data_IF_297508586586
#
_entry.id   IF_297508586586
#
_cell.length_a   1.000
_cell.length_b   1.000
_cell.length_c   1.000
_cell.angle_alpha   90.00
_cell.angle_beta   90.00
_cell.angle_gamma   90.00
#
_symmetry.space_group_name_H-M   'P 1'
#
loop_
_entity.id
_entity.type
_entity.pdbx_description
1 polymer ?
#
# COMPACT_ATOMS: atom_id res chain seq x y z
N UNK A 1 51.17 -2.93 13.69
CA UNK A 1 50.09 -4.30 13.39
C UNK A 1 48.61 -3.39 13.78
N UNK A 2 47.67 -3.70 12.91
CA UNK A 2 46.29 -2.68 13.57
C UNK A 2 45.68 -4.15 14.49
N UNK A 3 45.21 -3.21 15.14
CA UNK A 3 44.90 -4.19 16.40
C UNK A 3 43.59 -4.92 15.88
N UNK A 4 43.83 -6.32 15.70
CA UNK A 4 42.67 -7.72 15.83
C UNK A 4 41.30 -6.68 16.28
N UNK A 5 40.48 -6.68 16.37
CA UNK A 5 39.28 -6.47 16.92
C UNK A 5 38.99 -7.50 17.50
N UNK A 6 39.10 -7.44 18.59
CA UNK A 6 38.63 -9.07 19.91
C UNK A 6 36.98 -8.78 19.78
N UNK A 7 36.48 -10.21 18.73
CA UNK A 7 35.21 -10.15 18.40
C UNK A 7 34.80 -10.22 20.07
N UNK A 8 33.42 -9.74 19.85
CA UNK A 8 32.81 -9.75 21.47
C UNK A 8 33.24 -10.48 22.79
N UNK A 9 33.63 -10.20 23.66
CA UNK A 9 34.46 -10.56 25.31
C UNK A 9 32.88 -11.37 25.13
N UNK A 10 31.68 -11.59 24.98
CA UNK A 10 30.92 -12.44 25.66
C UNK A 10 29.93 -13.32 24.84
N UNK A 11 30.45 -14.74 24.57
CA UNK A 11 29.95 -15.80 23.27
C UNK A 11 28.11 -15.52 23.77
N UNK A 12 27.62 -14.72 22.98
CA UNK A 12 26.22 -14.79 22.66
C UNK A 12 24.94 -16.20 22.97
N UNK A 13 24.32 -16.32 23.62
CA UNK A 13 23.25 -17.07 23.90
C UNK A 13 22.11 -16.13 23.33
N UNK A 14 20.98 -17.86 23.36
CA UNK A 14 19.66 -17.28 23.16
C UNK A 14 19.07 -17.14 24.55
N UNK A 15 18.26 -15.70 24.09
CA UNK A 15 17.68 -15.58 25.46
C UNK A 15 16.30 -14.82 25.08
N UNK A 16 15.70 -14.82 26.14
CA UNK A 16 14.66 -13.58 26.25
C UNK A 16 14.75 -12.19 26.03
N UNK A 17 14.88 -11.94 25.20
CA UNK A 17 15.95 -10.23 25.23
C UNK A 17 14.80 -9.53 25.73
N UNK A 18 15.28 -8.16 26.56
CA UNK A 18 14.42 -7.09 27.22
C UNK A 18 14.42 -6.19 25.98
N UNK A 19 13.76 -5.34 26.48
CA UNK A 19 13.24 -3.61 25.51
C UNK A 19 14.67 -3.12 25.64
N UNK A 20 15.24 -2.68 25.46
CA UNK A 20 16.36 -1.61 25.41
C UNK A 20 15.60 -0.17 26.24
N UNK A 21 16.13 0.39 27.32
CA UNK A 21 15.53 1.67 27.80
C UNK A 21 15.30 3.10 26.96
N UNK A 22 15.07 3.81 26.79
CA UNK A 22 14.77 5.27 26.53
C UNK A 22 13.94 4.39 25.31
N UNK A 23 14.61 4.52 23.55
CA UNK A 23 13.68 4.79 22.84
C UNK A 23 13.14 3.06 22.37
N UNK A 24 13.72 2.18 22.79
CA UNK A 24 13.58 1.07 22.04
C UNK A 24 11.90 0.36 22.69
N UNK A 25 12.20 0.75 24.49
CA UNK A 25 10.51 0.68 25.20
C UNK A 25 9.53 1.62 24.30
N UNK A 26 10.28 2.57 24.52
CA UNK A 26 9.13 4.03 24.05
C UNK A 26 8.19 3.27 22.41
N UNK A 27 9.28 2.56 21.61
CA UNK A 27 8.74 2.48 20.07
C UNK A 27 7.71 1.45 20.45
N UNK A 28 8.41 0.20 21.25
CA UNK A 28 7.44 -0.68 21.05
C UNK A 28 6.54 -0.75 22.27
N UNK A 29 5.91 0.02 23.23
CA UNK A 29 4.70 0.52 23.82
C UNK A 29 4.08 1.11 22.88
N UNK A 30 4.64 2.40 22.14
CA UNK A 30 3.95 2.86 21.38
C UNK A 30 3.55 2.10 19.80
N UNK A 31 3.97 1.21 19.88
CA UNK A 31 3.61 0.78 18.18
C UNK A 31 3.32 -1.15 18.13
N UNK A 32 3.77 -1.44 18.99
CA UNK A 32 4.16 -3.23 18.77
C UNK A 32 3.24 -3.53 20.02
N UNK A 33 3.37 -3.42 21.25
CA UNK A 33 3.04 -4.02 22.52
C UNK A 33 1.58 -3.68 22.17
N UNK A 34 0.44 -5.03 22.85
CA UNK A 34 -0.71 -4.79 23.47
C UNK A 34 -1.25 -4.45 24.90
N UNK A 35 -2.12 -3.79 24.92
CA UNK A 35 -2.09 -4.05 26.37
C UNK A 35 -3.02 -5.13 27.06
N UNK A 36 -2.29 -5.77 27.92
CA UNK A 36 -3.01 -6.85 28.72
C UNK A 36 -3.76 -6.84 29.89
N UNK A 37 -4.94 -7.24 30.18
CA UNK A 37 -5.81 -6.79 31.12
C UNK A 37 -5.54 -7.71 32.31
N UNK A 38 -5.19 -8.52 33.19
CA UNK A 38 -4.96 -9.71 34.14
C UNK A 38 -6.05 -10.05 34.38
N UNK A 39 -6.62 -11.09 34.23
CA UNK A 39 -8.00 -11.50 34.79
C UNK A 39 -8.36 -11.89 36.30
N UNK A 40 -7.27 -11.85 36.61
CA UNK A 40 -7.39 -11.91 38.14
C UNK A 40 -7.53 -10.54 38.71
N UNK A 41 -6.90 -9.59 38.76
CA UNK A 41 -6.40 -8.51 39.11
C UNK A 41 -7.45 -7.40 38.50
N UNK A 42 -7.78 -7.77 37.69
CA UNK A 42 -7.84 -6.04 36.70
C UNK A 42 -7.02 -5.52 36.49
N UNK A 43 -5.75 -5.52 36.21
CA UNK A 43 -4.59 -4.82 36.44
C UNK A 43 -4.12 -4.72 34.91
N UNK A 44 -4.11 -3.41 34.60
CA UNK A 44 -3.20 -3.56 32.58
C UNK A 44 -2.14 -3.43 33.11
N UNK A 45 -1.01 -4.04 32.37
CA UNK A 45 0.26 -3.75 31.78
C UNK A 45 0.28 -4.20 30.40
N UNK A 46 1.44 -3.84 29.73
CA UNK A 46 2.05 -4.07 28.42
C UNK A 46 2.83 -5.57 28.22
N UNK A 47 1.94 -6.03 27.53
CA UNK A 47 2.90 -6.95 26.41
C UNK A 47 4.11 -7.23 27.03
N UNK A 48 5.43 -8.26 27.07
CA UNK A 48 6.68 -8.36 27.16
C UNK A 48 7.02 -8.75 25.54
N UNK A 49 8.38 -8.99 25.27
CA UNK A 49 8.61 -8.76 24.04
C UNK A 49 8.75 -10.78 24.09
N UNK A 50 8.85 -11.49 24.98
CA UNK A 50 8.40 -12.70 24.92
C UNK A 50 7.11 -13.09 24.22
N UNK A 51 5.79 -12.38 25.06
CA UNK A 51 4.72 -12.63 24.55
C UNK A 51 4.20 -12.00 23.22
N UNK A 52 5.36 -11.17 22.40
CA UNK A 52 5.53 -10.72 21.02
C UNK A 52 5.70 -12.02 20.69
N UNK A 53 6.61 -12.24 20.74
CA UNK A 53 7.28 -13.42 20.03
C UNK A 53 6.57 -14.38 20.01
N UNK A 54 6.13 -14.98 21.69
CA UNK A 54 4.81 -16.03 21.57
C UNK A 54 3.53 -15.85 20.13
N UNK A 55 2.97 -14.71 19.88
CA UNK A 55 1.76 -14.81 19.46
C UNK A 55 2.36 -14.38 17.72
N UNK A 56 2.90 -13.94 17.46
CA UNK A 56 3.75 -13.77 16.05
C UNK A 56 3.89 -15.19 15.21
N UNK A 57 4.88 -15.71 16.10
CA UNK A 57 5.57 -16.98 15.80
C UNK A 57 4.23 -18.50 15.34
N UNK A 58 2.99 -18.23 16.77
CA UNK A 58 1.74 -18.58 16.80
C UNK A 58 0.74 -18.05 15.46
N UNK A 59 0.57 -16.97 15.07
CA UNK A 59 -0.46 -16.74 14.14
C UNK A 59 0.73 -17.20 12.57
N UNK A 60 2.01 -16.81 12.64
CA UNK A 60 2.56 -17.26 11.24
C UNK A 60 2.26 -18.57 11.17
N UNK A 61 2.97 -19.50 12.01
CA UNK A 61 2.81 -21.16 11.90
C UNK A 61 1.57 -21.64 11.70
N UNK A 62 0.25 -20.92 12.12
CA UNK A 62 -1.22 -21.35 12.40
C UNK A 62 -1.89 -21.24 10.68
N UNK A 63 -0.76 -20.34 9.96
CA UNK A 63 -0.96 -20.67 8.42
C UNK A 63 -0.93 -22.09 7.77
N UNK A 64 -0.28 -23.03 8.42
CA UNK A 64 0.15 -24.42 7.65
C UNK A 64 -1.63 -25.17 7.72
N UNK A 65 -2.37 -24.54 8.68
CA UNK A 65 -3.61 -25.21 9.20
C UNK A 65 -3.20 -26.42 9.73
N UNK A 66 -4.58 -27.52 10.11
CA UNK A 66 -4.42 -28.80 10.44
C UNK A 66 -3.49 -29.44 9.85
N UNK A 67 -3.05 -29.68 8.91
CA UNK A 67 -2.10 -30.73 8.15
C UNK A 67 -1.27 -31.04 8.64
N UNK A 68 -0.42 -30.44 9.26
CA UNK A 68 0.88 -30.12 9.48
C UNK A 68 1.34 -30.16 11.34
N UNK A 69 0.48 -30.72 11.86
CA UNK A 69 0.74 -30.60 13.43
C UNK A 69 2.23 -30.25 13.85
N UNK A 70 3.10 -31.38 13.54
CA UNK A 70 4.14 -31.63 14.10
C UNK A 70 5.43 -30.38 13.72
N UNK A 71 4.99 -30.35 11.96
CA UNK A 71 5.77 -29.54 11.47
C UNK A 71 5.36 -28.05 11.64
N UNK A 72 4.30 -27.93 12.07
CA UNK A 72 4.01 -26.68 13.00
C UNK A 72 4.51 -25.98 14.15
N UNK A 73 4.86 -26.97 15.21
CA UNK A 73 4.99 -27.15 16.55
C UNK A 73 6.81 -26.57 16.31
N UNK A 74 7.36 -27.72 15.41
CA UNK A 74 8.80 -27.57 15.21
C UNK A 74 8.96 -25.93 14.71
N UNK A 75 8.37 -25.63 13.23
CA UNK A 75 8.88 -23.80 13.32
C UNK A 75 8.03 -23.16 14.20
N UNK A 76 7.00 -23.39 14.99
CA UNK A 76 6.38 -22.56 15.77
C UNK A 76 8.10 -22.07 17.24
N UNK A 77 8.09 -23.43 17.70
CA UNK A 77 9.24 -23.21 18.60
C UNK A 77 10.99 -22.61 18.08
N UNK A 78 10.93 -22.99 16.60
CA UNK A 78 11.99 -22.15 15.98
C UNK A 78 11.83 -20.78 15.60
N UNK A 79 10.78 -19.76 15.38
CA UNK A 79 10.12 -19.03 15.39
C UNK A 79 10.49 -18.34 16.77
N UNK A 80 9.73 -18.60 17.45
CA UNK A 80 9.50 -18.25 19.21
C UNK A 80 11.27 -18.38 19.24
N UNK A 81 12.40 -18.74 19.29
CA UNK A 81 13.33 -18.59 19.56
C UNK A 81 14.06 -17.84 19.44
N UNK A 82 13.94 -17.58 17.74
CA UNK A 82 14.60 -16.58 16.83
C UNK A 82 14.40 -15.14 17.26
N UNK A 83 12.77 -14.87 17.12
CA UNK A 83 11.84 -13.42 17.63
C UNK A 83 12.43 -12.85 19.21
N UNK A 84 12.03 -14.12 20.25
CA UNK A 84 12.53 -13.67 21.45
C UNK A 84 13.83 -13.21 21.86
N UNK A 85 14.84 -14.37 21.24
CA UNK A 85 16.21 -13.45 21.25
C UNK A 85 16.35 -12.03 20.45
N UNK A 86 15.77 -11.74 19.47
CA UNK A 86 15.97 -10.66 18.61
C UNK A 86 16.68 -10.79 17.58
N UNK A 87 17.36 -12.11 16.88
CA UNK A 87 18.17 -12.34 15.75
C UNK A 87 17.11 -12.83 14.48
N UNK A 88 15.98 -12.90 14.77
CA UNK A 88 14.55 -12.60 13.45
C UNK A 88 13.75 -11.21 14.01
N UNK A 89 13.19 -10.63 13.56
CA UNK A 89 11.88 -9.48 13.38
C UNK A 89 11.96 -9.54 11.87
N UNK A 90 10.39 -10.05 12.67
CA UNK A 90 9.40 -10.05 11.27
C UNK A 90 9.00 -8.68 11.20
N UNK A 91 8.36 -8.33 9.48
CA UNK A 91 8.31 -6.70 9.30
C UNK A 91 7.31 -6.18 10.55
N UNK A 92 7.08 -4.99 11.30
CA UNK A 92 6.84 -3.93 11.78
C UNK A 92 5.01 -4.20 11.86
N UNK A 93 4.24 -4.65 10.69
CA UNK A 93 3.05 -4.65 10.58
C UNK A 93 2.71 -6.58 11.46
N UNK A 94 3.56 -7.50 10.98
CA UNK A 94 3.65 -8.71 11.62
C UNK A 94 3.60 -8.86 13.25
N UNK A 95 4.75 -7.61 13.54
CA UNK A 95 4.93 -7.42 15.04
C UNK A 95 3.86 -7.24 15.70
N UNK A 96 2.90 -5.82 14.96
CA UNK A 96 1.71 -5.33 15.44
C UNK A 96 0.53 -6.44 15.49
N UNK A 97 0.32 -7.31 14.27
CA UNK A 97 -0.80 -7.80 14.03
C UNK A 97 -1.05 -9.05 14.19
N UNK A 98 0.31 -9.70 14.13
CA UNK A 98 0.48 -11.34 14.30
C UNK A 98 -0.06 -11.80 15.67
N UNK A 99 -0.71 -13.00 15.23
CA UNK A 99 -1.63 -13.77 16.30
C UNK A 99 -2.59 -14.38 15.63
N UNK A 100 -3.27 -15.74 16.38
CA UNK A 100 -3.81 -16.78 16.19
C UNK A 100 -4.73 -16.52 15.04
N UNK A 101 -5.19 -15.20 15.05
CA UNK A 101 -6.22 -14.79 14.08
C UNK A 101 -5.61 -14.34 12.94
N UNK A 102 -4.65 -14.60 12.13
CA UNK A 102 -3.51 -14.49 11.03
C UNK A 102 -4.33 -15.34 10.26
N UNK A 103 -4.62 -16.03 9.98
CA UNK A 103 -4.96 -16.91 8.97
C UNK A 103 -6.35 -16.20 8.62
N UNK A 104 -7.44 -15.74 9.23
CA UNK A 104 -8.43 -15.31 9.01
C UNK A 104 -8.52 -14.17 8.44
N UNK A 105 -7.46 -13.43 8.39
CA UNK A 105 -6.92 -11.76 7.82
C UNK A 105 -6.33 -11.85 6.59
N UNK A 106 -7.06 -10.78 5.75
CA UNK A 106 -6.06 -10.53 4.22
C UNK A 106 -4.56 -10.37 4.79
N UNK A 107 -3.72 -10.46 3.77
CA UNK A 107 -2.16 -10.34 3.80
C UNK A 107 -1.90 -8.79 3.32
N UNK A 108 -2.94 -7.59 3.21
CA UNK A 108 -2.49 -6.61 3.27
C UNK A 108 -2.49 -5.89 4.78
N UNK A 109 -2.77 -6.63 5.58
CA UNK A 109 -2.73 -5.78 6.76
C UNK A 109 -1.35 -6.63 7.28
N UNK A 110 -0.89 -7.35 6.82
CA UNK A 110 0.55 -7.84 7.63
C UNK A 110 1.69 -7.61 6.57
N UNK A 111 1.72 -6.76 5.57
CA UNK A 111 2.34 -6.05 4.65
C UNK A 111 2.63 -5.25 4.38
N UNK A 112 4.16 -4.18 4.17
CA UNK A 112 4.07 -2.60 4.25
C UNK A 112 4.16 -2.08 3.57
N UNK A 113 4.27 -2.77 2.15
CA UNK A 113 4.42 -1.73 1.06
C UNK A 113 3.68 -2.66 -0.03
N UNK A 114 3.11 -2.20 -1.41
CA UNK A 114 2.65 -2.90 -2.08
C UNK A 114 2.98 -2.23 -3.75
N UNK A 115 2.80 -2.56 -4.94
CA UNK A 115 2.55 -1.81 -5.97
C UNK A 115 1.06 -1.70 -6.91
N UNK A 116 0.68 -0.41 -7.70
CA UNK A 116 -0.68 -0.51 -7.86
C UNK A 116 -0.57 -0.45 -9.55
N UNK A 117 -1.50 -0.39 -10.28
CA UNK A 117 -1.88 -0.42 -11.25
C UNK A 117 -3.13 0.48 -11.69
N UNK A 118 -3.99 1.10 -11.21
CA UNK A 118 -4.91 1.96 -10.97
C UNK A 118 -4.77 2.60 -9.79
N UNK A 119 -5.92 3.23 -9.97
CA UNK A 119 -6.03 4.42 -8.76
C UNK A 119 -6.67 3.90 -7.27
N UNK A 120 -7.77 3.68 -8.42
CA UNK A 120 -8.73 2.96 -6.62
C UNK A 120 -7.94 1.51 -6.02
N UNK A 121 -6.88 1.00 -6.79
CA UNK A 121 -6.41 -0.41 -6.19
C UNK A 121 -5.23 0.42 -5.03
N UNK A 122 -4.29 1.75 -6.02
CA UNK A 122 -3.51 2.25 -4.82
C UNK A 122 -4.55 2.52 -3.76
N UNK A 123 -5.81 3.83 -4.23
CA UNK A 123 -6.33 3.88 -2.51
C UNK A 123 -6.76 3.27 -2.14
N UNK A 124 -6.96 1.60 -2.02
CA UNK A 124 -7.60 0.35 -1.37
C UNK A 124 -5.93 0.36 -0.81
N UNK A 125 -5.12 -0.06 -0.99
CA UNK A 125 -3.80 -0.59 -0.37
C UNK A 125 -3.40 0.74 0.61
N UNK A 126 -3.50 1.96 0.58
CA UNK A 126 -2.92 2.96 1.36
C UNK A 126 -4.03 2.73 2.78
N UNK A 127 -5.61 2.85 2.71
CA UNK A 127 -6.24 2.62 3.40
C UNK A 127 -5.75 1.41 4.38
N UNK A 128 -5.48 0.04 3.55
CA UNK A 128 -4.80 -1.10 4.53
C UNK A 128 -3.56 -0.55 5.23
N UNK A 129 -3.01 0.54 4.44
CA UNK A 129 -1.47 0.72 5.53
C UNK A 129 -0.28 0.62 4.67
N UNK A 130 -0.50 0.03 3.52
CA UNK A 130 0.33 -0.10 2.82
C UNK A 130 0.93 1.16 2.23
N UNK A 131 2.49 1.14 1.51
CA UNK A 131 3.02 2.16 0.96
C UNK A 131 2.95 1.80 -0.09
N UNK A 132 2.68 2.40 -1.12
CA UNK A 132 2.33 2.01 -2.27
C UNK A 132 3.07 2.34 -3.49
N UNK A 133 3.92 2.09 -4.41
CA UNK A 133 4.46 2.24 -5.47
C UNK A 133 3.61 2.37 -7.15
N UNK A 134 4.19 3.39 -7.74
CA UNK A 134 2.74 3.41 -9.07
C UNK A 134 3.80 3.69 -10.28
N UNK A 135 3.51 3.17 -11.60
CA UNK A 135 3.54 3.81 -13.21
C UNK A 135 2.91 4.54 -13.19
N UNK A 136 3.73 6.00 -13.38
CA UNK A 136 2.80 7.15 -14.51
C UNK A 136 3.06 7.09 -15.76
N UNK A 137 3.88 5.93 -16.62
CA UNK A 137 4.11 5.90 -17.92
C UNK A 137 3.13 6.35 -19.00
N UNK A 138 3.04 6.93 -19.83
CA UNK A 138 1.73 7.15 -20.43
C UNK A 138 1.19 6.41 -21.43
N UNK A 139 1.66 5.32 -20.86
CA UNK A 139 0.90 3.58 -21.78
C UNK A 139 0.65 2.83 -20.75
N UNK A 140 0.27 3.46 -19.39
CA UNK A 140 -0.23 2.34 -18.30
C UNK A 140 -1.22 3.17 -17.55
N UNK A 141 -1.21 4.60 -17.64
CA UNK A 141 -2.25 5.87 -17.49
C UNK A 141 -3.92 6.02 -18.55
N UNK A 142 -4.17 4.29 -18.74
CA UNK A 142 -5.09 4.19 -19.69
C UNK A 142 -6.33 5.03 -18.73
N UNK A 143 -6.50 5.91 -18.38
CA UNK A 143 -7.81 6.78 -18.05
C UNK A 143 -7.64 8.31 -17.72
N UNK A 144 -8.66 8.69 -18.66
CA UNK A 144 -8.56 10.09 -18.93
C UNK A 144 -9.63 10.34 -18.23
N UNK A 145 -9.48 11.13 -16.96
CA UNK A 145 -10.21 11.57 -15.99
C UNK A 145 -11.02 12.83 -16.74
N UNK A 146 -10.82 13.60 -18.08
CA UNK A 146 -12.14 14.58 -18.28
C UNK A 146 -12.78 13.50 -18.80
N UNK A 147 -13.18 12.51 -19.26
CA UNK A 147 -14.78 11.72 -19.34
C UNK A 147 -15.41 10.83 -18.09
N UNK A 148 -14.45 11.55 -16.80
CA UNK A 148 -15.66 10.96 -15.80
C UNK A 148 -17.00 11.70 -15.83
N UNK A 149 -17.55 10.74 -15.30
CA UNK A 149 -19.24 11.64 -14.94
C UNK A 149 -19.42 12.52 -14.00
N UNK A 150 -20.12 13.67 -13.91
CA UNK A 150 -20.24 14.35 -12.88
C UNK A 150 -20.59 13.91 -11.40
N UNK A 151 -19.86 13.97 -10.56
CA UNK A 151 -19.73 13.22 -9.10
C UNK A 151 -20.75 14.30 -8.39
N UNK A 152 -21.29 13.68 -7.53
CA UNK A 152 -22.18 14.19 -6.31
C UNK A 152 -21.72 13.26 -5.09
N UNK A 153 -21.66 13.88 -3.86
CA UNK A 153 -21.43 12.96 -2.87
C UNK A 153 -22.80 13.78 -1.93
N UNK A 154 -23.31 12.63 -1.36
CA UNK A 154 -24.73 13.21 -0.52
C UNK A 154 -24.53 11.97 0.96
N UNK A 155 -25.40 12.35 1.64
CA UNK A 155 -25.44 11.88 3.47
C UNK A 155 -26.54 12.02 3.63
N UNK A 156 -26.99 11.51 4.56
CA UNK A 156 -28.47 11.37 5.21
C UNK A 156 -28.50 12.87 5.96
N UNK A 157 -29.52 13.32 6.10
CA UNK A 157 -29.37 14.40 6.93
C UNK A 157 -29.60 14.21 8.67
N UNK A 158 -29.49 13.16 8.77
CA UNK A 158 -29.86 12.74 10.38
C UNK A 158 -27.91 12.00 10.46
N UNK A 159 -27.38 11.82 9.68
CA UNK A 159 -26.31 11.37 10.12
C UNK A 159 -25.20 12.68 10.86
N UNK A 160 -24.59 12.07 12.11
CA UNK A 160 -23.76 12.46 12.82
C UNK A 160 -23.22 13.59 12.44
N UNK A 161 -21.83 12.86 10.84
CA UNK A 161 -21.26 14.26 10.39
C UNK A 161 -21.62 14.81 9.15
N UNK A 162 -23.30 14.92 9.48
CA UNK A 162 -24.12 15.89 8.01
C UNK A 162 -24.07 17.37 8.32
N UNK A 163 -23.66 18.60 8.50
CA UNK A 163 -23.51 20.21 8.41
C UNK A 163 -24.60 20.36 7.36
N UNK A 164 -25.45 21.25 8.01
CA UNK A 164 -26.32 22.13 7.15
C UNK A 164 -25.73 23.24 6.43
N UNK A 165 -25.68 23.34 4.94
CA UNK A 165 -25.63 24.98 4.26
C UNK A 165 -23.96 24.28 3.80
N UNK A 166 -23.38 23.00 4.05
CA UNK A 166 -22.42 22.64 3.41
C UNK A 166 -22.99 21.43 2.77
N UNK A 167 -23.40 20.40 3.14
CA UNK A 167 -23.84 19.19 2.37
C UNK A 167 -25.34 19.04 1.94
N UNK A 168 -24.91 18.43 0.48
CA UNK A 168 -26.75 17.81 0.03
C UNK A 168 -26.67 16.58 0.72
N UNK A 169 -28.04 16.81 1.30
CA UNK A 169 -29.08 15.46 1.60
C UNK A 169 -29.22 14.57 0.84
N UNK A 170 -29.30 13.32 0.88
CA UNK A 170 -30.42 12.44 -0.10
C UNK A 170 -31.09 12.54 -0.21
N UNK A 171 -32.03 12.79 0.79
CA UNK A 171 -33.47 13.58 0.36
C UNK A 171 -33.56 14.68 -0.77
N UNK A 172 -32.67 15.72 -0.46
CA UNK A 172 -32.65 16.85 -1.52
C UNK A 172 -32.04 16.41 -3.04
N UNK A 173 -31.03 15.74 -2.83
CA UNK A 173 -30.47 15.20 -3.79
C UNK A 173 -31.24 14.02 -5.20
N UNK A 174 -32.05 13.04 -4.08
CA UNK A 174 -33.35 12.45 -4.95
C UNK A 174 -34.10 13.29 -5.52
N UNK A 175 -35.30 14.58 -4.48
CA UNK A 175 -36.09 15.28 -5.16
C UNK A 175 -35.51 16.26 -6.33
N UNK A 176 -33.70 16.37 -6.68
CA UNK A 176 -33.45 17.45 -7.44
C UNK A 176 -33.10 16.55 -8.33
N UNK A 177 -32.63 15.34 -8.42
CA UNK A 177 -32.07 14.52 -9.52
C UNK A 177 -32.57 13.61 -9.77
N UNK A 178 -33.46 12.63 -8.79
CA UNK A 178 -34.03 11.18 -9.13
C UNK A 178 -33.41 10.35 -9.90
N UNK A 179 -33.80 9.45 -10.51
CA UNK A 179 -33.68 8.33 -10.77
C UNK A 179 -33.55 7.72 -12.20
N UNK A 180 -33.30 8.85 -12.90
CA UNK A 180 -33.29 8.94 -14.39
C UNK A 180 -32.32 7.91 -15.16
N UNK A 181 -32.27 7.96 -16.00
CA UNK A 181 -31.26 6.66 -16.93
C UNK A 181 -29.67 7.19 -17.11
N UNK A 182 -29.55 8.12 -17.11
CA UNK A 182 -28.28 8.85 -16.82
C UNK A 182 -27.87 10.10 -15.33
N UNK A 183 -28.67 9.12 -14.15
CA UNK A 183 -28.05 9.14 -12.68
C UNK A 183 -27.98 7.97 -12.35
N UNK A 184 -26.69 7.92 -11.63
CA UNK A 184 -26.21 6.66 -11.14
C UNK A 184 -26.17 6.81 -9.83
N UNK A 185 -26.74 6.25 -8.89
CA UNK A 185 -26.85 5.99 -6.93
C UNK A 185 -25.51 5.06 -6.69
N UNK A 186 -25.24 5.16 -6.46
CA UNK A 186 -23.88 4.22 -5.66
C UNK A 186 -24.12 4.16 -3.91
N UNK A 187 -24.42 3.29 -3.06
CA UNK A 187 -24.42 3.32 -1.82
C UNK A 187 -23.40 2.90 -0.95
N UNK A 188 -22.95 4.03 -0.48
CA UNK A 188 -21.30 3.33 -0.35
C UNK A 188 -21.15 2.46 0.77
N UNK A 189 -20.46 1.27 1.55
CA UNK A 189 -20.41 0.14 2.42
C UNK A 189 -19.46 1.05 3.08
N UNK A 190 -19.75 0.96 4.58
CA UNK A 190 -19.08 1.02 5.48
C UNK A 190 -17.51 0.26 6.00
N UNK A 191 -17.03 -0.02 5.23
CA UNK A 191 -15.41 -0.98 4.63
C UNK A 191 -14.22 0.10 3.93
N UNK A 192 -13.54 -0.33 4.04
CA UNK A 192 -12.20 -0.02 2.61
C UNK A 192 -12.66 -0.16 1.72
N UNK A 193 -13.08 -1.40 1.23
CA UNK A 193 -13.52 -2.26 0.39
C UNK A 193 -14.58 -0.80 -0.20
N UNK A 194 -15.58 -0.91 0.01
CA UNK A 194 -16.29 -0.10 -0.39
C UNK A 194 -16.34 1.27 -0.73
N UNK A 195 -15.18 2.06 -0.13
CA UNK A 195 -14.36 3.77 -0.17
C UNK A 195 -14.11 3.08 -1.45
N UNK A 196 -13.26 2.13 -1.62
CA UNK A 196 -12.52 1.85 -2.78
C UNK A 196 -13.02 1.78 -4.35
N UNK A 197 -14.24 1.08 -3.73
CA UNK A 197 -15.26 0.67 -4.38
C UNK A 197 -16.08 2.22 -5.32
N UNK A 198 -16.32 2.91 -4.51
CA UNK A 198 -16.58 4.85 -4.80
C UNK A 198 -15.63 5.12 -5.72
N UNK A 199 -14.35 4.88 -5.37
CA UNK A 199 -13.40 5.55 -6.53
C UNK A 199 -13.11 4.60 -7.64
N UNK A 200 -13.27 3.40 -7.65
CA UNK A 200 -13.56 2.40 -8.94
C UNK A 200 -14.67 2.99 -9.85
N UNK A 201 -15.64 3.01 -9.04
CA UNK A 201 -16.93 3.61 -9.74
C UNK A 201 -16.38 4.85 -10.76
N UNK A 202 -16.01 5.80 -9.97
CA UNK A 202 -15.42 7.30 -11.24
C UNK A 202 -14.69 6.91 -12.24
N UNK A 203 -13.83 5.85 -11.57
CA UNK A 203 -12.34 5.58 -12.38
C UNK A 203 -12.61 4.48 -13.68
N UNK A 204 -13.60 4.03 -13.28
CA UNK A 204 -14.02 2.72 -14.41
C UNK A 204 -15.25 3.60 -15.38
N UNK A 205 -16.16 4.70 -14.79
CA UNK A 205 -16.94 5.48 -15.86
C UNK A 205 -16.34 6.49 -17.03
N UNK A 206 -15.14 7.07 -16.35
CA UNK A 206 -14.42 8.06 -17.05
C UNK A 206 -13.41 7.07 -18.29
N UNK A 207 -12.83 5.60 -17.46
CA UNK A 207 -12.35 4.76 -18.55
C UNK A 207 -13.62 4.37 -20.09
N UNK A 208 -14.89 4.27 -19.58
CA UNK A 208 -15.95 3.93 -20.74
C UNK A 208 -15.91 5.15 -21.30
N UNK A 209 -15.95 6.23 -20.62
CA UNK A 209 -16.10 7.47 -21.83
C UNK A 209 -17.61 7.98 -21.71
N UNK A 210 -18.41 7.09 -22.14
CA UNK A 210 -19.65 7.07 -22.33
C UNK A 210 -20.57 7.59 -21.15
N UNK A 211 -20.19 7.84 -20.16
CA UNK A 211 -21.06 8.36 -18.70
C UNK A 211 -20.32 10.01 -18.27
N UNK A 212 -19.75 10.31 -19.75
CA UNK A 212 -19.23 11.55 -19.29
C UNK A 212 -20.29 12.98 -18.70
N UNK A 213 -21.47 12.93 -19.69
CA UNK A 213 -22.42 14.00 -19.16
C UNK A 213 -23.09 12.97 -18.07
N UNK A 214 -23.23 11.91 -17.69
CA UNK A 214 -24.36 11.08 -16.65
C UNK A 214 -23.50 11.81 -15.34
N UNK A 215 -24.60 11.47 -14.20
CA UNK A 215 -23.96 12.16 -12.85
C UNK A 215 -24.25 10.87 -11.94
N UNK A 216 -23.21 10.86 -10.75
CA UNK A 216 -22.57 9.90 -9.95
C UNK A 216 -23.20 10.28 -9.09
N UNK A 217 -24.52 9.80 -8.25
CA UNK A 217 -24.51 10.00 -7.32
C UNK A 217 -23.70 9.29 -5.69
N UNK A 218 -22.73 9.64 -4.99
CA UNK A 218 -22.63 8.38 -3.98
C UNK A 218 -23.23 8.74 -2.58
N UNK A 219 -23.62 8.28 -1.83
CA UNK A 219 -24.53 8.22 -0.88
C UNK A 219 -23.62 7.74 0.56
N UNK A 220 -22.69 8.62 1.07
CA UNK A 220 -22.27 8.15 2.08
C UNK A 220 -23.03 8.18 3.59
N UNK A 221 -24.27 8.07 3.85
CA UNK A 221 -25.20 7.67 5.03
C UNK A 221 -24.87 6.52 5.51
N UNK A 222 -24.66 5.43 5.28
CA UNK A 222 -23.81 3.99 5.94
C UNK A 222 -22.41 4.11 6.76
N UNK A 223 -21.79 5.35 6.25
CA UNK A 223 -20.63 5.08 6.17
C UNK A 223 -20.61 5.62 8.02
N UNK A 224 -19.78 4.93 8.82
CA UNK A 224 -19.69 5.26 10.48
C UNK A 224 -19.06 6.95 10.66
N UNK A 225 -19.53 7.46 11.83
CA UNK A 225 -19.52 8.43 11.98
C UNK A 225 -18.03 9.25 12.44
N UNK A 226 -17.41 10.09 12.55
CA UNK A 226 -16.28 10.30 13.04
C UNK A 226 -16.14 10.07 14.53
N UNK A 227 -15.22 9.21 14.81
CA UNK A 227 -14.95 9.18 16.22
C UNK A 227 -15.11 7.27 16.72
N UNK A 228 -16.06 7.08 15.68
CA UNK A 228 -16.54 5.50 15.94
C UNK A 228 -15.11 4.45 15.49
N UNK A 229 -15.32 3.22 16.76
CA UNK A 229 -14.20 2.80 16.35
C UNK A 229 -14.28 1.78 14.95
N UNK A 230 -12.57 1.78 14.37
CA UNK A 230 -12.28 1.05 13.37
C UNK A 230 -11.86 -0.33 13.97
N UNK A 231 -12.73 -1.41 13.95
CA UNK A 231 -12.43 -2.90 14.15
C UNK A 231 -10.98 -3.15 13.14
N UNK A 232 -10.65 -4.01 13.49
CA UNK A 232 -9.37 -4.32 13.07
C UNK A 232 -7.90 -3.10 12.79
N UNK A 233 -7.80 -1.93 13.36
CA UNK A 233 -7.00 -1.16 13.62
C UNK A 233 -6.71 -0.66 14.86
N UNK A 234 -6.78 -1.98 16.03
CA UNK A 234 -6.67 -1.52 17.23
C UNK A 234 -7.97 -0.33 17.81
N UNK A 235 -9.12 -0.42 17.82
CA UNK A 235 -9.74 0.42 17.89
C UNK A 235 -9.72 1.54 17.38
N UNK A 236 -8.73 2.27 16.96
CA UNK A 236 -8.55 3.59 16.56
C UNK A 236 -9.65 4.61 15.94
N UNK A 237 -10.01 5.71 16.54
CA UNK A 237 -11.24 6.19 16.28
C UNK A 237 -11.26 6.51 14.76
N UNK A 238 -12.53 6.21 13.83
CA UNK A 238 -12.83 6.66 12.36
C UNK A 238 -12.81 7.91 12.21
N UNK A 239 -12.10 8.76 10.74
CA UNK A 239 -12.22 9.88 10.70
C UNK A 239 -13.81 10.58 10.28
N UNK A 240 -14.81 9.57 9.92
CA UNK A 240 -16.48 9.96 9.54
C UNK A 240 -15.58 9.91 7.98
N UNK A 241 -16.92 9.99 7.02
CA UNK A 241 -16.86 10.04 5.57
C UNK A 241 -16.38 11.40 5.37
N UNK A 242 -16.28 12.49 5.86
CA UNK A 242 -16.17 13.56 5.56
C UNK A 242 -14.80 13.90 4.73
N UNK A 243 -13.43 13.60 4.85
CA UNK A 243 -12.46 13.20 4.43
C UNK A 243 -12.25 12.64 2.85
N UNK A 244 -13.12 11.66 2.40
CA UNK A 244 -13.49 11.35 1.43
C UNK A 244 -14.23 12.03 0.93
N UNK A 245 -15.28 12.55 1.07
CA UNK A 245 -16.32 13.47 0.02
C UNK A 245 -15.32 14.59 -0.23
N UNK A 246 -14.75 15.17 0.41
CA UNK A 246 -13.76 15.93 0.13
C UNK A 246 -12.65 16.34 -0.92
N UNK A 247 -12.07 14.71 -0.64
CA UNK A 247 -11.06 13.73 -2.03
C UNK A 247 -12.10 13.84 -2.83
N UNK A 248 -12.81 13.35 -2.84
CA UNK A 248 -13.47 12.98 -4.22
C UNK A 248 -13.90 14.44 -4.85
N UNK A 249 -14.26 15.72 -3.83
CA UNK A 249 -14.66 16.88 -4.23
C UNK A 249 -13.16 17.77 -5.24
N UNK A 250 -12.07 17.33 -4.51
CA UNK A 250 -11.00 17.79 -5.20
C UNK A 250 -10.57 17.27 -6.51
N UNK A 251 -10.69 15.80 -6.24
CA UNK A 251 -10.72 14.73 -7.47
C UNK A 251 -11.38 15.48 -8.71
N UNK A 252 -12.73 15.70 -8.33
CA UNK A 252 -13.63 16.04 -9.89
C UNK A 252 -13.21 17.38 -10.35
N UNK A 253 -12.55 18.24 -9.54
CA UNK A 253 -11.56 19.59 -10.24
C UNK A 253 -11.00 19.27 -11.61
N UNK A 254 -10.14 17.85 -11.37
CA UNK A 254 -9.48 17.69 -12.22
C UNK A 254 -10.14 17.31 -14.25
N UNK A 255 -11.42 17.26 -14.21
CA UNK A 255 -12.28 17.29 -15.05
C UNK A 255 -12.08 18.49 -15.84
N UNK A 256 -11.74 18.72 -16.91
CA UNK A 256 -11.48 19.96 -18.07
C UNK A 256 -10.09 20.64 -17.34
N UNK A 257 -9.64 19.89 -16.77
CA UNK A 257 -8.18 20.84 -16.23
C UNK A 257 -6.97 21.05 -17.21
N UNK A 258 -7.30 19.95 -18.70
CA UNK A 258 -6.61 20.36 -19.59
C UNK A 258 -5.28 19.43 -19.03
N UNK A 259 -5.37 18.63 -18.88
CA UNK A 259 -3.99 17.67 -18.40
C UNK A 259 -3.99 16.48 -19.26
N UNK A 260 -2.78 16.00 -19.24
CA UNK A 260 -2.93 14.52 -20.13
C UNK A 260 -3.22 13.32 -18.91
N UNK A 261 -3.17 12.05 -19.26
CA UNK A 261 -4.25 11.06 -18.24
C UNK A 261 -2.90 10.90 -17.32
N UNK A 262 -1.86 10.47 -17.38
CA UNK A 262 -0.41 10.36 -16.65
C UNK A 262 -0.60 11.73 -14.79
N UNK A 263 -0.75 12.79 -15.66
CA UNK A 263 -0.58 13.76 -14.78
C UNK A 263 -2.13 14.26 -14.24
N UNK A 264 -3.20 13.63 -14.90
CA UNK A 264 -4.49 13.58 -14.20
C UNK A 264 -4.64 12.94 -13.05
N UNK A 265 -4.21 11.36 -13.24
CA UNK A 265 -3.53 10.50 -12.58
C UNK A 265 -2.92 10.57 -11.09
N UNK A 266 -2.16 11.15 -11.06
CA UNK A 266 -0.79 11.41 -10.20
C UNK A 266 -1.37 12.92 -8.87
N UNK A 267 -2.04 13.65 -9.65
CA UNK A 267 -3.23 14.50 -8.93
C UNK A 267 -4.54 13.96 -8.22
N UNK A 268 -5.23 13.23 -8.48
CA UNK A 268 -6.22 11.97 -8.42
C UNK A 268 -5.60 11.13 -7.12
N UNK A 269 -4.03 10.35 -7.41
CA UNK A 269 -3.42 9.77 -6.57
C UNK A 269 -3.44 10.46 -5.44
N UNK A 270 -2.99 11.91 -6.01
CA UNK A 270 -2.63 12.93 -4.43
C UNK A 270 -3.72 12.82 -3.49
N UNK A 271 -4.63 13.43 -4.25
CA UNK A 271 -6.11 14.03 -3.24
C UNK A 271 -6.73 12.62 -2.50
N UNK A 272 -7.05 11.68 -2.99
CA UNK A 272 -6.79 10.00 -2.33
C UNK A 272 -5.93 9.58 -1.39
N UNK A 273 -4.69 10.17 -1.95
CA UNK A 273 -3.49 9.96 -0.47
C UNK A 273 -3.78 10.79 0.82
N UNK A 274 -4.29 12.10 0.41
CA UNK A 274 -4.43 13.11 1.67
C UNK A 274 -5.84 12.45 2.48
N UNK A 275 -6.85 12.06 1.86
CA UNK A 275 -7.81 11.36 2.63
C UNK A 275 -7.44 10.18 3.92
N UNK A 276 -5.93 9.59 3.12
CA UNK A 276 -5.85 8.73 4.19
C UNK A 276 -5.24 9.47 5.48
N UNK A 277 -4.84 10.16 4.97
CA UNK A 277 -3.63 11.02 6.22
C UNK A 277 -4.63 11.17 7.69
N UNK A 278 -5.88 11.77 7.51
CA UNK A 278 -6.62 12.27 8.32
C UNK A 278 -7.01 11.02 9.54
N UNK A 279 -6.81 9.89 9.01
CA UNK A 279 -7.73 8.52 10.14
C UNK A 279 -6.43 8.36 10.81
N UNK A 280 -5.07 8.96 11.17
CA UNK A 280 -4.14 8.71 12.08
C UNK A 280 -3.24 7.64 11.61
N UNK A 281 -3.52 6.77 10.48
CA UNK A 281 -2.74 6.03 9.61
C UNK A 281 -1.41 6.42 9.27
N UNK A 282 -0.38 6.02 9.01
CA UNK A 282 0.74 6.69 8.97
C UNK A 282 0.69 7.26 7.88
N UNK A 283 1.40 8.05 7.36
CA UNK A 283 1.68 8.94 6.48
C UNK A 283 1.75 8.26 5.35
N UNK A 284 0.37 8.66 4.22
CA UNK A 284 0.84 7.95 2.83
C UNK A 284 2.24 8.15 2.42
N UNK A 285 2.71 6.77 1.79
CA UNK A 285 4.20 6.96 1.45
C UNK A 285 4.13 5.81 0.69
N UNK A 286 3.58 6.73 -0.92
CA UNK A 286 4.19 6.50 -2.27
C UNK A 286 5.46 6.82 -2.91
N UNK A 287 5.60 6.02 -4.04
CA UNK A 287 6.02 6.45 -4.78
C UNK A 287 5.94 6.17 -6.73
N UNK A 288 6.30 7.15 -7.24
CA UNK A 288 5.46 7.55 -8.70
C UNK A 288 6.68 7.21 -9.38
N UNK A 289 6.36 6.55 -10.17
CA UNK A 289 7.80 6.25 -11.33
C UNK A 289 7.12 6.57 -13.35
N UNK A 290 8.08 7.20 -13.64
CA UNK A 290 8.41 6.91 -14.95
C UNK A 290 9.19 7.14 -15.98
N UNK A 291 8.91 6.25 -16.86
CA UNK A 291 10.12 6.00 -17.85
C UNK A 291 10.38 7.28 -18.80
N UNK A 292 12.14 7.44 -18.66
CA UNK A 292 12.96 8.57 -19.03
C UNK A 292 12.66 9.04 -20.68
N UNK A 293 12.06 7.79 -21.09
CA UNK A 293 11.77 8.09 -22.62
C UNK A 293 10.10 8.70 -23.10
N UNK A 294 9.44 8.65 -21.86
CA UNK A 294 8.43 9.13 -22.03
C UNK A 294 8.41 10.85 -22.77
N UNK A 295 7.61 11.32 -23.72
CA UNK A 295 7.33 13.23 -24.20
C UNK A 295 7.34 13.61 -22.89
N UNK A 296 6.54 13.83 -22.36
CA UNK A 296 6.20 14.45 -21.07
C UNK A 296 7.27 14.38 -19.54
N UNK A 297 8.26 13.13 -19.48
CA UNK A 297 9.26 13.08 -18.65
C UNK A 297 9.76 14.47 -17.72
N UNK A 298 9.94 15.67 -18.70
CA UNK A 298 10.38 17.03 -18.23
C UNK A 298 9.15 17.56 -17.30
N UNK A 299 7.74 17.30 -17.54
CA UNK A 299 6.83 18.07 -16.68
C UNK A 299 7.02 17.14 -15.39
N UNK A 300 7.10 15.71 -15.61
CA UNK A 300 7.07 14.27 -14.22
C UNK A 300 8.75 14.87 -13.18
N UNK A 301 9.52 15.14 -13.75
CA UNK A 301 10.33 15.76 -13.20
C UNK A 301 10.47 17.16 -12.58
N UNK A 302 9.55 18.10 -13.41
CA UNK A 302 9.15 19.59 -12.74
C UNK A 302 7.95 19.66 -11.92
N UNK A 303 6.90 18.78 -11.71
CA UNK A 303 5.96 18.74 -11.18
C UNK A 303 5.41 18.97 -9.70
N UNK A 304 6.73 18.98 -8.90
CA UNK A 304 6.91 18.72 -7.72
C UNK A 304 7.34 20.12 -7.18
N UNK A 305 8.12 20.93 -7.63
CA UNK A 305 8.75 22.36 -7.90
C UNK A 305 7.84 22.97 -7.00
N UNK A 306 8.11 23.84 -6.13
CA UNK A 306 7.29 24.88 -5.24
C UNK A 306 6.85 23.66 -4.13
N UNK A 307 7.04 22.32 -3.39
CA UNK A 307 6.21 21.61 -2.57
C UNK A 307 5.06 21.06 -2.82
N UNK A 308 4.82 20.80 -4.20
CA UNK A 308 3.21 20.32 -4.26
C UNK A 308 3.45 18.79 -4.18
N UNK A 309 2.17 18.38 -4.30
CA UNK A 309 2.03 16.56 -4.61
C UNK A 309 3.16 15.88 -3.83
N UNK A 310 3.01 16.43 -2.37
CA UNK A 310 3.76 16.08 -1.09
C UNK A 310 3.68 14.01 -1.07
N UNK A 311 2.64 13.99 -1.47
CA UNK A 311 2.37 12.63 -1.27
C UNK A 311 2.85 11.33 -1.55
N UNK A 312 4.11 12.08 -2.28
CA UNK A 312 4.84 10.34 -3.36
C UNK A 312 6.05 11.47 -3.43
N UNK A 313 6.93 10.35 -3.02
CA UNK A 313 8.69 10.16 -4.13
C UNK A 313 8.41 10.08 -5.45
N UNK A 314 9.14 11.47 -6.05
CA UNK A 314 9.06 10.43 -7.67
C UNK A 314 10.10 10.42 -7.97
N UNK A 315 10.84 9.18 -9.12
CA UNK A 315 11.97 9.21 -9.36
C UNK A 315 11.63 8.11 -10.86
N UNK A 316 12.53 8.36 -11.06
CA UNK A 316 12.84 8.43 -13.25
C UNK A 316 13.47 7.13 -13.50
N UNK A 317 12.52 5.94 -14.00
CA UNK A 317 13.02 5.10 -14.61
C UNK A 317 14.06 4.86 -15.78
N UNK A 318 15.16 4.55 -15.64
CA UNK A 318 15.93 4.52 -16.44
C UNK A 318 16.74 2.91 -17.22
N UNK A 319 17.34 2.91 -18.32
CA UNK A 319 17.96 1.47 -18.74
C UNK A 319 19.67 1.59 -19.23
N UNK A 320 19.58 0.66 -19.22
CA UNK A 320 21.46 0.79 -19.94
C UNK A 320 21.49 1.56 -21.05
N UNK A 321 20.03 2.17 -22.40
CA UNK A 321 20.35 3.00 -23.05
C UNK A 321 20.25 4.81 -22.17
N UNK A 322 19.48 4.68 -21.76
CA UNK A 322 19.75 6.29 -20.97
C UNK A 322 21.00 6.52 -20.20
N UNK A 323 21.80 5.60 -19.66
CA UNK A 323 23.61 5.54 -19.11
C UNK A 323 24.12 5.65 -20.09
N UNK A 324 24.47 4.86 -21.43
CA UNK A 324 25.18 5.20 -22.49
C UNK A 324 24.97 6.38 -22.87
N UNK A 325 23.80 7.49 -22.67
CA UNK A 325 24.19 9.15 -23.06
C UNK A 325 24.22 9.29 -24.51
N UNK A 326 23.84 8.48 -25.07
CA UNK A 326 24.41 8.71 -27.03
C UNK A 326 23.23 9.78 -27.44
N UNK A 327 21.66 9.30 -27.22
CA UNK A 327 21.20 10.73 -27.43
C UNK A 327 20.87 11.87 -26.75
N UNK A 328 20.59 13.21 -27.35
CA UNK A 328 20.39 14.44 -26.63
C UNK A 328 19.41 14.66 -25.59
N UNK A 329 18.08 13.23 -25.90
CA UNK A 329 17.11 12.66 -24.78
C UNK A 329 17.61 13.03 -23.34
N UNK A 330 18.47 11.68 -23.99
CA UNK A 330 18.65 10.98 -22.71
C UNK A 330 19.99 12.39 -21.54
N UNK A 331 20.79 13.07 -22.11
CA UNK A 331 21.41 14.22 -21.91
C UNK A 331 20.68 15.25 -21.15
N UNK A 332 19.32 15.80 -21.32
CA UNK A 332 18.58 16.75 -21.38
C UNK A 332 17.94 15.95 -20.01
N UNK A 333 17.95 14.73 -20.18
CA UNK A 333 16.78 14.04 -19.13
C UNK A 333 17.76 14.60 -17.45
N UNK A 334 19.20 13.58 -17.93
CA UNK A 334 20.29 13.46 -16.95
C UNK A 334 20.34 15.04 -16.23
N UNK A 335 20.30 15.77 -16.77
CA UNK A 335 20.48 17.52 -16.71
C UNK A 335 19.49 17.88 -15.51
N UNK A 336 18.11 17.62 -16.56
CA UNK A 336 16.89 17.88 -15.31
C UNK A 336 16.91 17.22 -14.58
N UNK A 337 16.97 16.22 -14.50
CA UNK A 337 17.28 14.90 -13.36
C UNK A 337 17.84 15.94 -11.75
N UNK A 338 19.13 15.81 -12.43
CA UNK A 338 20.39 16.56 -11.54
C UNK A 338 20.08 17.87 -11.25
N UNK A 339 19.63 18.91 -11.71
CA UNK A 339 19.06 19.97 -11.83
C UNK A 339 17.72 20.18 -10.80
N UNK A 340 16.67 19.32 -10.75
CA UNK A 340 15.80 19.06 -9.89
C UNK A 340 16.97 19.07 -8.93
N UNK A 341 16.75 17.89 -8.68
CA UNK A 341 17.51 17.23 -7.49
C UNK A 341 18.33 18.02 -6.55
N UNK A 342 19.04 18.99 -7.23
CA UNK A 342 20.25 19.61 -6.44
C UNK A 342 19.33 20.85 -6.23
N UNK A 343 18.92 21.81 -7.19
CA UNK A 343 18.29 22.76 -7.11
C UNK A 343 17.70 23.28 -6.42
N UNK A 344 16.34 22.54 -6.24
CA UNK A 344 14.82 22.14 -5.07
C UNK A 344 14.71 22.03 -3.91
N UNK A 345 16.45 21.45 -3.48
CA UNK A 345 16.84 21.16 -2.22
C UNK A 345 16.01 19.62 -1.92
N UNK A 346 14.98 19.18 -2.52
CA UNK A 346 13.99 17.97 -2.22
C UNK A 346 15.06 16.59 -2.46
N UNK A 347 16.41 16.79 -3.11
CA UNK A 347 17.29 15.21 -3.42
C UNK A 347 16.30 14.63 -4.51
N UNK A 348 15.08 15.68 -5.01
CA UNK A 348 14.26 14.39 -5.71
C UNK A 348 14.22 14.92 -7.63
N UNK A 349 13.50 14.16 -8.50
CA UNK A 349 13.58 12.70 -8.82
C UNK A 349 14.92 11.62 -8.30
N UNK A 350 14.58 11.03 -7.48
CA UNK A 350 15.38 9.69 -7.16
C UNK A 350 15.01 8.78 -9.08
N UNK A 351 16.71 7.63 -9.40
CA UNK A 351 16.88 6.84 -10.02
C UNK A 351 16.38 5.51 -9.93
N UNK A 352 15.43 4.82 -10.93
CA UNK A 352 15.54 3.29 -11.08
C UNK A 352 15.89 2.47 -12.11
N UNK A 353 17.04 2.22 -11.69
CA UNK A 353 17.64 1.40 -13.02
C UNK A 353 16.80 -0.04 -12.94
N UNK A 354 15.73 0.22 -13.80
CA UNK A 354 14.71 -0.75 -14.53
C UNK A 354 15.31 -2.37 -15.26
N UNK A 355 16.48 -1.96 -15.94
CA UNK A 355 17.10 -3.13 -15.81
C UNK A 355 17.95 -3.80 -15.32
N UNK A 356 18.27 -3.65 -14.26
CA UNK A 356 18.98 -3.80 -12.86
C UNK A 356 17.88 -4.62 -12.08
N UNK A 357 16.72 -4.73 -12.42
CA UNK A 357 15.61 -5.35 -11.47
C UNK A 357 15.35 -6.70 -11.95
N UNK A 358 15.17 -7.74 -11.19
CA UNK A 358 14.95 -9.12 -10.94
C UNK A 358 13.38 -8.81 -11.92
N UNK A 359 13.49 -9.64 -13.08
CA UNK A 359 12.17 -9.91 -13.14
C UNK A 359 12.03 -11.20 -13.88
N UNK A 360 10.91 -11.81 -13.48
CA UNK A 360 9.91 -13.34 -13.78
C UNK A 360 9.02 -12.77 -14.74
N UNK A 361 8.52 -13.75 -16.14
CA UNK A 361 7.43 -13.63 -16.64
C UNK A 361 6.61 -14.56 -16.97
N UNK A 362 7.35 -15.78 -16.49
CA UNK A 362 6.50 -17.24 -16.72
C UNK A 362 5.01 -16.66 -15.86
N UNK A 363 4.02 -17.08 -16.33
CA UNK A 363 2.82 -17.09 -16.55
C UNK A 363 2.84 -15.55 -16.59
N UNK A 364 3.04 -14.59 -17.09
CA UNK A 364 2.36 -13.34 -17.46
C UNK A 364 1.05 -13.45 -18.16
N UNK A 365 1.04 -13.89 -19.13
CA UNK A 365 -0.28 -14.26 -20.14
C UNK A 365 -1.71 -14.87 -19.34
N UNK A 366 -1.08 -14.82 -17.91
CA UNK A 366 -2.92 -14.94 -16.94
C UNK A 366 -2.99 -14.03 -16.53
N UNK A 367 -2.36 -12.28 -16.45
CA UNK A 367 -3.11 -11.34 -16.15
C UNK A 367 -3.74 -10.80 -17.24
N UNK A 368 -3.85 -11.16 -18.57
CA UNK A 368 -3.97 -10.41 -19.64
C UNK A 368 -5.80 -10.59 -19.62
N UNK A 369 -6.60 -11.51 -18.46
CA UNK A 369 -8.16 -11.13 -18.45
C UNK A 369 -8.71 -10.53 -17.37
N UNK A 370 -7.51 -9.77 -16.52
CA UNK A 370 -7.43 -8.48 -16.02
C UNK A 370 -8.22 -9.09 -14.24
N UNK A 371 -7.68 -10.28 -14.12
CA UNK A 371 -8.43 -10.54 -12.90
C UNK A 371 -6.96 -10.93 -11.44
N UNK A 372 -5.83 -9.57 -12.22
CA UNK A 372 -4.74 -10.00 -11.06
C UNK A 372 -4.57 -9.26 -9.87
N UNK A 373 -6.07 -8.32 -9.36
CA UNK A 373 -6.72 -7.57 -8.04
C UNK A 373 -7.39 -7.91 -7.81
N UNK A 374 -7.74 -9.52 -7.26
CA UNK A 374 -8.77 -9.98 -6.85
C UNK A 374 -8.71 -10.59 -5.17
N UNK A 375 -9.66 -10.88 -4.04
CA UNK A 375 -9.53 -11.16 -3.26
C UNK A 375 -10.93 -12.14 -2.86
N UNK A 376 -10.91 -12.20 -1.57
CA UNK A 376 -12.28 -12.98 -0.87
C UNK A 376 -12.82 -11.88 -0.33
N UNK A 377 -12.41 -10.41 0.39
CA UNK A 377 -12.94 -9.10 0.17
C UNK A 377 -13.11 -8.10 -0.85
N UNK A 378 -12.38 -8.31 -1.52
CA UNK A 378 -12.10 -6.96 -2.87
C UNK A 378 -12.23 -7.85 -4.37
N UNK A 379 -13.77 -7.81 -4.99
CA UNK A 379 -13.90 -8.31 -6.03
C UNK A 379 -13.96 -6.71 -6.76
N UNK A 380 -13.36 -6.56 -8.40
CA UNK A 380 -13.44 -5.39 -8.90
C UNK A 380 -14.44 -5.76 -9.64
N UNK A 381 -15.33 -4.79 -10.08
CA UNK A 381 -16.48 -4.63 -11.01
C UNK A 381 -16.18 -5.63 -12.07
N UNK A 382 -17.13 -6.54 -12.60
CA UNK A 382 -17.02 -6.76 -14.02
C UNK A 382 -16.56 -6.29 -15.14
N UNK A 383 -16.72 -4.75 -15.29
CA UNK A 383 -16.20 -4.17 -16.16
C UNK A 383 -14.97 -3.21 -15.85
N UNK A 384 -14.78 -3.11 -14.73
CA UNK A 384 -12.97 -3.19 -14.31
C UNK A 384 -12.35 -3.72 -14.70
N UNK A 385 -13.01 -5.20 -14.73
CA UNK A 385 -11.37 -6.31 -15.25
C UNK A 385 -11.40 -6.00 -16.94
N UNK A 386 -11.98 -5.04 -17.76
CA UNK A 386 -11.93 -4.93 -18.45
C UNK A 386 -10.54 -3.79 -18.93
N UNK A 387 -10.77 -2.77 -17.95
CA UNK A 387 -9.70 -1.85 -17.73
C UNK A 387 -8.32 -2.44 -17.19
N UNK A 388 -8.42 -3.40 -16.20
CA UNK A 388 -7.24 -3.74 -16.01
C UNK A 388 -6.82 -4.89 -17.35
N UNK A 389 -7.34 -5.60 -17.65
CA UNK A 389 -6.79 -6.18 -18.67
C UNK A 389 -6.01 -5.74 -20.22
N UNK A 390 -6.81 -4.29 -20.32
CA UNK A 390 -5.68 -3.11 -20.78
C UNK A 390 -4.83 -3.10 -20.84
N UNK A 391 -4.70 -2.56 -19.26
CA UNK A 391 -3.28 -1.94 -18.06
C UNK A 391 -2.43 -3.34 -18.78
N UNK A 392 -3.06 -4.65 -18.22
CA UNK A 392 -1.60 -5.75 -17.91
C UNK A 392 -1.00 -6.04 -19.71
N UNK A 393 -2.32 -5.63 -20.55
CA UNK A 393 -1.52 -5.64 -22.08
C UNK A 393 -0.63 -4.66 -22.37
N UNK A 394 -0.68 -3.87 -21.99
CA UNK A 394 0.37 -2.17 -21.64
C UNK A 394 1.54 -2.58 -21.77
N UNK A 395 1.67 -3.51 -20.38
CA UNK A 395 2.78 -3.77 -18.97
C UNK A 395 2.98 -4.64 -19.90
N UNK A 396 2.69 -6.23 -20.39
CA UNK A 396 3.25 -6.65 -21.32
C UNK A 396 3.84 -6.71 -22.51
N UNK A 397 3.89 -5.61 -22.80
CA UNK A 397 4.41 -5.28 -24.53
C UNK A 397 5.67 -4.23 -23.81
N UNK A 398 6.25 -3.73 -22.39
CA UNK A 398 7.16 -3.19 -21.69
C UNK A 398 8.39 -4.20 -21.52
N UNK A 399 9.36 -3.57 -22.34
CA UNK A 399 10.67 -4.39 -21.53
C UNK A 399 11.23 -4.60 -20.29
N UNK A 400 10.10 -3.59 -19.83
CA UNK A 400 10.75 -3.57 -18.08
C UNK A 400 9.05 -3.58 -17.26
N UNK A 401 8.93 -4.71 -16.89
CA UNK A 401 7.55 -4.78 -16.44
C UNK A 401 7.87 -4.66 -14.37
N UNK A 402 8.85 -4.38 -13.88
CA UNK A 402 9.02 -4.18 -12.18
C UNK A 402 9.57 -2.59 -12.09
N UNK A 403 9.07 -2.52 -10.98
CA UNK A 403 9.06 -1.22 -10.29
C UNK A 403 9.00 -1.11 -8.72
N UNK A 404 9.85 -0.52 -8.24
CA UNK A 404 10.27 -1.04 -6.70
C UNK A 404 9.50 -0.17 -5.70
N UNK A 405 9.45 -1.12 -4.27
CA UNK A 405 8.22 -0.51 -3.38
C UNK A 405 8.78 1.12 -2.70
N UNK A 406 7.86 1.57 -2.04
CA UNK A 406 8.37 2.91 -2.20
C UNK A 406 9.75 2.93 -1.08
N UNK A 407 10.71 2.33 -0.60
CA UNK A 407 11.66 2.10 -0.36
C UNK A 407 13.24 1.90 -0.68
N UNK A 408 12.62 1.51 -2.26
CA UNK A 408 13.72 1.11 -3.12
C UNK A 408 14.28 -0.29 -2.78
N UNK A 409 13.93 -1.37 -1.96
CA UNK A 409 14.55 -2.49 -1.98
C UNK A 409 14.16 -3.77 -2.09
N UNK A 410 12.65 -3.21 -2.77
CA UNK A 410 12.21 -4.72 -3.46
C UNK A 410 11.46 -3.99 -4.82
N UNK A 411 11.95 -5.16 -5.80
CA UNK A 411 11.16 -5.35 -6.96
C UNK A 411 9.86 -5.73 -7.36
N UNK A 412 8.85 -5.13 -7.62
CA UNK A 412 7.68 -5.50 -7.72
C UNK A 412 7.47 -5.45 -9.07
N UNK A 413 6.04 -6.26 -9.65
CA UNK A 413 5.75 -6.40 -10.75
C UNK A 413 4.77 -5.12 -10.78
N UNK A 414 4.60 -4.41 -11.77
CA UNK A 414 4.15 -3.22 -11.96
C UNK A 414 2.30 -2.97 -11.74
N UNK A 415 2.15 -4.21 -12.57
CA UNK A 415 0.48 -4.40 -11.60
C UNK A 415 0.68 -4.85 -10.73
N UNK A 416 0.89 -5.51 -9.64
CA UNK A 416 0.71 -5.37 -8.75
C UNK A 416 1.60 -6.70 -7.61
N UNK A 417 1.99 -6.39 -6.57
CA UNK A 417 2.79 -7.23 -5.57
C UNK A 417 2.86 -6.65 -4.03
N UNK A 418 3.46 -7.42 -3.49
CA UNK A 418 3.62 -7.02 -1.79
C UNK A 418 5.33 -7.49 -1.39
N UNK A 419 5.61 -6.57 -0.66
CA UNK A 419 6.97 -6.63 0.34
C UNK A 419 6.35 -7.69 1.10
N UNK A 420 6.64 -8.69 1.43
CA UNK A 420 7.31 -9.99 2.14
C UNK A 420 8.20 -9.69 2.72
N UNK A 421 8.41 -9.12 3.96
CA UNK A 421 9.86 -8.96 4.42
C UNK A 421 9.82 -9.48 5.88
N UNK A 422 11.31 -9.32 5.85
CA UNK A 422 11.29 -9.92 7.54
C UNK A 422 13.01 -9.51 7.82
N UNK A 423 13.35 -9.00 9.22
CA UNK A 423 14.85 -8.77 8.77
C UNK A 423 15.42 -10.00 9.77
N UNK A 424 16.49 -9.70 9.53
CA UNK A 424 17.39 -11.28 10.08
C UNK A 424 18.59 -10.21 11.09
N UNK A 425 18.82 -10.73 12.20
CA UNK A 425 20.24 -10.07 12.88
C UNK A 425 21.16 -10.89 13.24
N UNK A 426 22.06 -11.16 12.40
CA UNK A 426 22.89 -12.03 12.42
C UNK A 426 24.06 -11.65 13.82
N UNK A 427 24.50 -10.53 14.41
CA UNK A 427 24.58 -10.13 15.50
C UNK A 427 24.26 -10.41 17.20
N UNK A 428 23.04 -10.67 16.74
CA UNK A 428 22.45 -11.60 18.12
C UNK A 428 22.34 -13.36 17.94
N UNK A 429 22.96 -13.91 16.94
CA UNK A 429 22.96 -15.28 16.78
C UNK A 429 24.29 -16.04 17.51
N UNK A 430 24.22 -17.04 18.37
CA UNK A 430 24.78 -16.92 18.78
C UNK A 430 26.62 -17.93 18.03
N UNK A 431 26.13 -18.20 16.52
CA UNK A 431 26.92 -18.77 16.19
C UNK A 431 26.61 -18.63 14.38
N UNK A 432 27.39 -18.76 13.63
CA UNK A 432 27.22 -18.79 11.87
C UNK A 432 26.05 -19.77 11.54
N UNK A 433 26.04 -20.91 12.23
CA UNK A 433 25.07 -22.17 12.12
C UNK A 433 23.40 -21.14 13.05
N UNK A 434 23.24 -20.89 14.21
CA UNK A 434 22.38 -20.00 15.00
C UNK A 434 21.82 -19.10 13.56
N UNK A 435 22.65 -18.40 13.12
CA UNK A 435 22.37 -17.12 12.19
C UNK A 435 22.10 -17.59 10.60
N UNK A 436 22.14 -18.54 10.20
CA UNK A 436 21.28 -19.64 8.75
C UNK A 436 19.90 -20.27 9.56
N UNK A 437 20.47 -20.89 10.94
CA UNK A 437 18.91 -21.23 11.54
C UNK A 437 17.59 -19.76 11.63
N UNK A 438 18.19 -18.69 11.79
CA UNK A 438 17.24 -17.68 11.74
C UNK A 438 17.05 -17.56 10.42
N UNK A 439 17.81 -17.41 9.30
CA UNK A 439 17.42 -17.08 7.99
C UNK A 439 16.82 -17.95 7.38
N UNK A 440 16.86 -19.47 7.27
CA UNK A 440 15.75 -20.09 7.43
C UNK A 440 14.35 -19.94 8.02
N UNK A 441 14.17 -20.47 9.15
CA UNK A 441 12.76 -19.36 9.65
C UNK A 441 12.33 -18.70 9.71
N UNK A 442 13.12 -17.52 8.84
CA UNK A 442 12.44 -16.45 8.37
C UNK A 442 11.79 -16.32 6.46
N UNK A 443 12.90 -17.29 6.17
CA UNK A 443 12.34 -17.50 4.79
C UNK A 443 11.18 -18.25 4.29
N UNK A 444 11.21 -19.43 5.62
CA UNK A 444 9.74 -20.15 5.70
C UNK A 444 8.59 -19.31 6.24
N UNK A 445 8.92 -18.85 7.51
CA UNK A 445 7.64 -17.66 7.75
C UNK A 445 7.04 -17.04 6.36
N UNK A 446 7.89 -16.32 5.46
CA UNK A 446 7.63 -15.33 4.39
C UNK A 446 6.92 -16.21 3.49
N UNK A 447 7.10 -17.29 2.82
CA UNK A 447 6.85 -18.39 1.82
C UNK A 447 5.24 -18.67 2.58
N UNK A 448 5.28 -18.98 4.05
CA UNK A 448 3.89 -19.31 4.76
C UNK A 448 2.81 -18.02 4.37
N UNK A 449 3.45 -16.75 4.41
CA UNK A 449 2.55 -15.77 3.75
C UNK A 449 2.24 -15.49 2.75
N UNK A 450 2.80 -15.23 2.16
CA UNK A 450 3.00 -15.49 0.43
C UNK A 450 1.70 -16.51 -0.14
N UNK A 451 1.96 -18.02 0.48
CA UNK A 451 1.67 -19.02 -0.03
C UNK A 451 0.23 -18.84 0.57
N UNK A 452 -0.48 -18.86 1.97
CA UNK A 452 -1.30 -19.56 2.65
C UNK A 452 -2.64 -18.07 2.70
N UNK A 453 -1.99 -16.75 3.27
CA UNK A 453 -2.91 -15.88 3.28
C UNK A 453 -3.57 -15.67 1.77
N UNK A 454 -5.09 -14.87 2.30
CA UNK A 454 -6.00 -14.39 1.22
C UNK A 454 -5.24 -12.96 0.64
N UNK A 455 -4.83 -12.80 -0.35
CA UNK A 455 -4.31 -11.57 -1.24
C UNK A 455 -5.12 -10.83 -2.41
N UNK A 456 -4.84 -9.42 -2.10
CA UNK A 456 -5.37 -8.65 -3.63
C UNK A 456 -4.85 -9.11 -4.77
N UNK A 457 -3.16 -9.57 -4.89
CA UNK A 457 -2.48 -10.23 -6.10
C UNK A 457 -2.19 -11.76 -5.78
N UNK A 458 -2.91 -12.15 -5.37
CA UNK A 458 -3.15 -13.97 -5.20
C UNK A 458 -2.52 -14.79 -6.16
N UNK A 459 -2.50 -13.96 -7.78
CA UNK A 459 -2.31 -14.60 -9.31
C UNK A 459 -1.05 -14.23 -9.35
N UNK A 460 -0.66 -13.50 -8.56
CA UNK A 460 1.32 -13.28 -8.55
C UNK A 460 2.00 -14.10 -7.28
#
# INVERSE_FOLDING_TARGET
>A
MPSTSQLPKKKMKFIDRKLDNGMGRAVARRTYLRRITDDKTGRERWETWREVADRVSLGNTSLLGKKFPKHREEEYELMRKHISNGSLLMSGRHLQHGDETQPGRNMEVFTNCSTASSSYILFYLLMNGSGVGRPYDDDMCVVNWDNMPNVRCVMAADHADFEWGIDESVRDAEHKYGHGDSIHWFEVPDSREGWAQAVEMVEIMAYEKKYKNDLLILDFSKVRPKGSPIKGMQDRPSSGPKPLMNSIQKLTTIKGADMSPWKQAIFVDHYLAECVLVGGARRSARIATKVWTDPEIFDFIAIKRGGFLWSANNSVAVDDKFWKQKSNHARKVLDSIMEASYKDGTGEPGFINQHRLVQNDDGYDNYQDGEYAQSDKYQPLDRTKKMLAHVARNAGAKLYSQIPNPCGEISLNMLGGYCVIADVVPYYAPSIDAAEEAFRAATRALIRVNTFMDSLYRRE
#
